data_IF_408436939540
#
_entry.id   IF_408436939540
#
_cell.length_a   1.000
_cell.length_b   1.000
_cell.length_c   1.000
_cell.angle_alpha   90.00
_cell.angle_beta   90.00
_cell.angle_gamma   90.00
#
_symmetry.space_group_name_H-M   'P 1'
#
loop_
_entity.id
_entity.type
_entity.pdbx_description
1 polymer ?
#
# COMPACT_ATOMS: atom_id res chain seq x y z
N UNK A 1 22.59 39.34 3.01
CA UNK A 1 22.60 37.56 3.20
C UNK A 1 22.99 37.37 4.46
N UNK A 2 22.45 36.36 5.57
CA UNK A 2 22.61 35.99 6.95
C UNK A 2 21.26 36.23 7.62
N UNK A 3 21.46 35.82 8.83
CA UNK A 3 20.59 35.71 9.62
C UNK A 3 20.48 37.29 10.39
N UNK A 4 19.22 37.77 10.23
CA UNK A 4 18.98 38.81 10.91
C UNK A 4 17.86 38.63 12.37
N UNK A 5 18.02 39.04 13.64
CA UNK A 5 16.72 39.12 14.75
C UNK A 5 16.19 40.33 14.47
N UNK A 6 14.47 39.76 14.40
CA UNK A 6 14.10 40.73 14.22
C UNK A 6 12.31 40.47 15.61
N UNK A 7 12.56 41.18 16.43
CA UNK A 7 11.94 41.15 17.75
C UNK A 7 12.62 39.64 18.48
N UNK A 8 11.33 39.02 18.61
CA UNK A 8 11.69 37.45 19.11
C UNK A 8 11.61 36.34 18.15
N UNK A 9 11.98 36.58 16.88
CA UNK A 9 11.93 36.16 15.91
C UNK A 9 13.24 36.44 14.76
N UNK A 10 13.54 35.33 13.57
CA UNK A 10 14.57 35.60 13.10
C UNK A 10 13.99 35.36 11.36
N UNK A 11 14.87 36.18 10.68
CA UNK A 11 14.45 36.80 9.16
C UNK A 11 15.84 36.21 8.48
N UNK A 12 16.02 35.09 7.73
CA UNK A 12 17.11 34.55 6.97
C UNK A 12 16.99 34.87 5.57
N UNK A 13 17.53 35.70 5.10
CA UNK A 13 18.19 35.95 3.72
C UNK A 13 19.28 35.10 3.05
N UNK A 14 18.84 34.14 1.90
CA UNK A 14 19.89 33.36 1.46
C UNK A 14 19.55 33.73 0.06
N UNK A 15 20.57 34.23 -0.64
CA UNK A 15 20.81 34.70 -2.08
C UNK A 15 20.35 33.49 -2.88
N UNK A 16 20.71 32.65 -2.91
CA UNK A 16 20.63 31.42 -3.84
C UNK A 16 19.10 30.97 -4.35
N UNK A 17 18.98 30.56 -5.92
CA UNK A 17 18.19 30.54 -5.90
C UNK A 17 17.67 29.30 -5.77
N UNK A 18 15.90 28.82 -5.59
CA UNK A 18 15.42 27.46 -5.41
C UNK A 18 15.93 26.26 -6.25
N UNK A 19 15.56 26.85 -7.34
CA UNK A 19 15.99 26.12 -8.86
C UNK A 19 17.26 25.59 -8.09
N UNK A 20 18.42 26.14 -8.16
CA UNK A 20 20.04 25.47 -7.56
C UNK A 20 20.16 24.88 -6.73
N UNK A 21 19.18 25.09 -5.16
CA UNK A 21 19.41 24.31 -4.33
C UNK A 21 18.49 23.14 -4.65
N UNK A 22 17.71 22.62 -5.37
CA UNK A 22 17.58 21.81 -6.35
C UNK A 22 18.36 20.49 -7.02
N UNK A 23 18.97 21.05 -8.09
CA UNK A 23 20.21 20.84 -8.53
C UNK A 23 21.47 20.24 -8.12
N UNK A 24 21.50 20.76 -6.86
CA UNK A 24 22.89 20.83 -5.95
C UNK A 24 22.96 19.94 -4.91
N UNK A 25 23.26 18.74 -4.99
CA UNK A 25 23.25 18.35 -3.22
C UNK A 25 24.00 19.17 -2.21
N UNK A 26 25.33 19.84 -2.90
CA UNK A 26 26.31 20.96 -1.89
C UNK A 26 25.35 22.12 -1.50
N UNK A 27 24.58 22.41 -2.36
CA UNK A 27 23.82 24.15 -1.97
C UNK A 27 22.35 23.10 -1.34
N UNK A 28 21.89 22.20 -1.65
CA UNK A 28 20.47 21.41 -0.21
C UNK A 28 21.38 21.43 0.91
N UNK A 29 22.64 20.80 1.15
CA UNK A 29 23.58 20.52 2.49
C UNK A 29 23.70 21.63 2.77
N UNK A 30 23.65 22.72 2.16
CA UNK A 30 24.13 24.21 3.15
C UNK A 30 22.49 24.95 3.33
N UNK A 31 21.82 24.80 2.67
CA UNK A 31 20.34 25.02 3.12
C UNK A 31 20.11 24.10 4.51
N UNK A 32 19.67 22.94 4.24
CA UNK A 32 19.09 21.76 5.81
C UNK A 32 19.60 22.43 6.50
N UNK A 33 21.21 23.01 7.31
CA UNK A 33 22.37 22.70 8.07
C UNK A 33 21.72 24.40 8.20
N UNK A 34 21.73 25.10 7.64
CA UNK A 34 21.40 26.94 7.72
C UNK A 34 19.89 26.91 8.40
N UNK A 35 18.50 25.91 7.56
CA UNK A 35 17.87 26.01 8.59
C UNK A 35 17.42 25.17 9.57
N UNK A 36 18.15 23.95 9.91
CA UNK A 36 18.21 23.31 11.26
C UNK A 36 18.61 24.04 12.57
N UNK A 37 19.73 24.79 12.05
CA UNK A 37 20.49 25.98 12.92
C UNK A 37 19.64 26.70 13.48
N UNK A 38 19.24 27.30 12.13
CA UNK A 38 18.08 28.42 12.69
C UNK A 38 17.27 28.17 13.72
N UNK A 39 16.57 27.02 13.62
CA UNK A 39 15.30 26.67 13.90
C UNK A 39 16.09 26.17 15.70
N UNK A 40 17.27 25.62 15.50
CA UNK A 40 17.89 25.04 17.06
C UNK A 40 18.01 26.25 17.89
N UNK A 41 18.50 27.36 17.30
CA UNK A 41 18.82 28.62 18.03
C UNK A 41 17.61 29.00 18.64
N UNK A 42 16.07 29.04 18.22
CA UNK A 42 14.74 29.49 18.61
C UNK A 42 14.22 28.24 19.37
N UNK A 43 14.88 27.03 19.70
CA UNK A 43 14.38 25.81 20.93
C UNK A 43 13.70 24.70 19.72
N UNK A 44 13.61 25.31 18.68
CA UNK A 44 12.50 23.93 17.82
C UNK A 44 13.55 23.06 17.17
N UNK A 45 13.16 21.46 17.50
CA UNK A 45 13.78 20.47 16.68
C UNK A 45 12.91 20.39 15.25
N UNK A 46 13.96 19.96 14.18
CA UNK A 46 13.44 19.84 12.55
C UNK A 46 13.43 18.50 12.30
N UNK A 47 12.85 17.85 11.94
CA UNK A 47 13.20 16.53 11.48
C UNK A 47 12.95 16.46 10.33
N UNK A 48 13.45 15.89 9.44
CA UNK A 48 13.02 15.56 7.91
C UNK A 48 12.79 13.96 7.29
N UNK A 49 12.59 13.48 6.75
CA UNK A 49 12.13 12.62 6.52
C UNK A 49 12.71 12.11 4.21
N UNK A 50 12.98 11.24 4.42
CA UNK A 50 13.32 10.56 3.01
C UNK A 50 12.11 10.00 2.23
N UNK A 51 11.37 9.66 2.93
CA UNK A 51 10.12 8.85 2.29
C UNK A 51 9.24 9.81 2.29
N UNK A 52 8.54 9.69 1.59
CA UNK A 52 6.85 10.21 1.41
C UNK A 52 5.69 9.09 1.75
N UNK A 53 5.46 9.09 3.16
CA UNK A 53 4.69 7.70 3.37
C UNK A 53 3.53 7.91 3.99
N UNK A 54 2.24 7.95 3.52
CA UNK A 54 0.72 8.28 3.46
C UNK A 54 0.14 6.79 4.18
N UNK A 55 -0.82 7.13 5.49
CA UNK A 55 -1.34 6.29 5.97
C UNK A 55 -3.00 6.33 5.70
N UNK A 56 -3.59 5.16 5.31
CA UNK A 56 -5.64 5.66 5.11
C UNK A 56 -5.78 4.39 5.56
N UNK A 57 -6.19 4.04 6.86
CA UNK A 57 -7.01 2.96 7.90
C UNK A 57 -5.87 1.69 7.55
N UNK A 58 -6.18 0.52 6.49
CA UNK A 58 -5.14 -0.61 6.85
C UNK A 58 -4.24 -0.09 5.14
N UNK A 59 -4.08 0.78 4.80
CA UNK A 59 -3.83 1.76 3.46
C UNK A 59 -2.13 2.00 3.86
N UNK A 60 -0.78 1.68 3.02
CA UNK A 60 0.34 2.09 3.15
C UNK A 60 0.77 2.57 2.39
N UNK A 61 1.04 3.74 1.92
CA UNK A 61 1.33 4.58 0.38
C UNK A 61 2.66 4.64 0.89
N UNK A 62 3.63 4.47 -0.05
CA UNK A 62 5.13 5.09 0.26
C UNK A 62 5.83 5.13 -0.93
N UNK A 63 6.51 5.98 -0.94
CA UNK A 63 7.48 6.44 -2.05
C UNK A 63 8.89 7.11 -1.28
N UNK A 64 10.39 6.84 -1.83
CA UNK A 64 11.20 7.19 -1.94
C UNK A 64 11.82 7.86 -3.05
N UNK A 65 11.59 8.84 -3.09
CA UNK A 65 11.97 10.21 -4.44
C UNK A 65 13.18 9.37 -4.73
N UNK A 66 13.61 10.02 -6.20
CA UNK A 66 14.96 9.91 -6.37
C UNK A 66 15.72 10.76 -6.04
N UNK A 67 15.63 11.99 -6.08
CA UNK A 67 16.26 13.18 -5.43
C UNK A 67 16.20 13.39 -4.14
N UNK A 68 15.78 12.53 -3.55
CA UNK A 68 15.72 12.54 -1.68
C UNK A 68 16.89 13.03 -1.12
N UNK A 69 17.02 13.18 0.03
CA UNK A 69 17.89 13.66 0.94
C UNK A 69 19.22 12.72 0.85
N UNK A 70 19.10 11.23 1.43
CA UNK A 70 19.88 10.70 0.87
C UNK A 70 19.60 9.39 0.21
N UNK A 71 20.33 8.39 -0.30
CA UNK A 71 20.11 7.37 -0.51
C UNK A 71 19.69 6.03 0.07
N UNK A 72 18.79 6.23 1.71
CA UNK A 72 18.71 5.12 2.61
C UNK A 72 17.22 4.74 1.90
N UNK A 73 16.82 3.39 2.05
CA UNK A 73 15.78 2.87 1.80
C UNK A 73 14.66 3.36 2.80
N UNK A 74 13.46 3.27 2.75
CA UNK A 74 12.35 2.96 3.65
C UNK A 74 12.03 1.23 3.59
N UNK A 75 12.09 0.90 5.47
CA UNK A 75 11.66 -0.53 5.30
C UNK A 75 10.45 -0.34 5.90
N UNK A 76 9.66 -1.58 5.73
CA UNK A 76 8.27 -1.23 6.49
C UNK A 76 8.35 -3.06 6.82
N UNK A 77 8.39 -3.05 8.52
CA UNK A 77 8.10 -4.87 9.00
C UNK A 77 6.86 -4.90 9.68
N UNK A 78 6.44 -5.88 9.39
CA UNK A 78 4.79 -6.27 9.78
C UNK A 78 4.44 -7.18 8.62
N UNK A 79 2.81 -7.81 8.84
CA UNK A 79 2.44 -8.55 7.90
C UNK A 79 1.17 -7.66 6.88
N UNK A 80 1.56 -7.65 5.78
CA UNK A 80 1.32 -6.79 4.74
C UNK A 80 0.92 -8.06 4.08
N UNK A 81 0.13 -7.74 3.21
CA UNK A 81 -0.09 -7.83 1.66
C UNK A 81 0.52 -6.10 0.33
N UNK A 82 0.74 -7.13 -0.40
CA UNK A 82 2.03 -6.29 -1.20
C UNK A 82 0.71 -6.00 -2.73
N UNK A 83 -0.08 -4.86 -2.32
CA UNK A 83 -0.98 -4.15 -3.88
C UNK A 83 -0.30 -4.38 -4.83
N UNK A 84 0.91 -4.06 -5.15
CA UNK A 84 1.20 -3.53 -6.64
C UNK A 84 1.88 -5.38 -7.13
N UNK A 85 1.47 -6.43 -6.75
CA UNK A 85 2.16 -7.64 -7.12
C UNK A 85 0.36 -8.13 -7.82
N UNK A 86 0.44 -8.96 -8.76
CA UNK A 86 -0.35 -9.40 -9.40
C UNK A 86 -1.87 -10.56 -7.92
N UNK A 87 -0.78 -10.84 -7.37
CA UNK A 87 -1.57 -11.96 -6.62
C UNK A 87 -2.03 -11.11 -5.26
N UNK A 88 -1.07 -10.29 -5.01
CA UNK A 88 -1.37 -9.42 -3.43
C UNK A 88 -0.58 -10.34 -2.36
N UNK A 89 0.38 -10.82 -2.73
CA UNK A 89 1.33 -11.39 -2.10
C UNK A 89 1.38 -10.87 -0.46
N UNK A 90 1.69 -11.80 0.57
CA UNK A 90 1.51 -12.31 1.84
C UNK A 90 3.27 -11.73 2.14
N UNK A 91 3.37 -10.76 2.43
CA UNK A 91 5.29 -10.42 3.08
C UNK A 91 5.02 -9.74 4.15
N UNK A 92 6.08 -10.27 5.05
CA UNK A 92 6.88 -9.58 6.27
C UNK A 92 7.42 -8.59 6.11
N UNK A 93 8.26 -8.04 4.97
CA UNK A 93 9.09 -6.96 5.06
C UNK A 93 9.44 -6.66 3.88
N UNK A 94 8.90 -5.19 3.62
CA UNK A 94 9.10 -4.15 2.20
C UNK A 94 9.83 -3.20 2.50
N UNK A 95 11.07 -3.75 1.40
CA UNK A 95 12.51 -2.23 1.32
C UNK A 95 11.52 -1.37 0.13
N UNK A 96 11.38 -0.15 0.57
CA UNK A 96 11.22 1.07 -0.55
C UNK A 96 12.87 2.07 -0.98
N UNK A 97 13.26 1.39 -2.20
CA UNK A 97 14.51 2.40 -2.28
C UNK A 97 14.26 3.40 -2.88
N UNK A 98 15.19 4.65 -2.96
CA UNK A 98 15.02 5.43 -4.16
C UNK A 98 14.54 5.52 -5.39
N UNK A 99 13.62 6.41 -5.73
CA UNK A 99 12.89 5.90 -7.39
C UNK A 99 11.79 4.77 -7.24
N UNK A 100 11.37 3.95 -6.08
CA UNK A 100 10.36 3.10 -5.63
C UNK A 100 9.38 3.82 -5.33
N UNK A 101 8.16 3.21 -5.44
CA UNK A 101 7.02 3.35 -5.19
C UNK A 101 6.21 1.95 -4.29
N UNK A 102 5.51 1.87 -3.11
CA UNK A 102 4.64 0.84 -3.09
C UNK A 102 3.70 1.06 -2.13
N UNK A 103 2.57 0.11 -2.19
CA UNK A 103 1.20 0.38 -1.87
C UNK A 103 0.83 -0.90 -0.66
N UNK A 104 0.53 -0.79 0.23
CA UNK A 104 0.71 -1.73 1.03
C UNK A 104 -0.94 -2.14 1.92
N UNK A 105 -1.08 -3.25 2.19
CA UNK A 105 -2.65 -3.65 2.94
C UNK A 105 -1.56 -3.57 4.46
N UNK A 106 -2.05 -3.63 5.46
CA UNK A 106 -1.44 -3.55 7.00
C UNK A 106 -2.19 -4.40 7.65
N UNK A 107 -2.49 -5.32 7.84
CA UNK A 107 -3.29 -6.57 8.71
C UNK A 107 -3.41 -6.13 9.60
N UNK A 108 -2.51 -5.38 10.88
CA UNK A 108 -2.47 -5.25 12.11
C UNK A 108 -3.00 -3.76 12.41
N UNK A 109 -3.75 -3.56 11.37
CA UNK A 109 -4.76 -2.12 11.38
C UNK A 109 -6.17 -2.77 11.20
N UNK A 110 -6.44 -4.01 11.10
CA UNK A 110 -7.82 -3.89 10.87
C UNK A 110 -8.00 -5.02 11.94
N UNK A 111 -8.96 -4.78 12.77
CA UNK A 111 -9.87 -5.42 13.67
C UNK A 111 -11.01 -6.11 13.40
N UNK A 112 -11.53 -7.31 14.32
CA UNK A 112 -12.20 -8.59 13.72
C UNK A 112 -11.72 -9.41 12.83
N UNK A 113 -13.13 -10.22 12.61
CA UNK A 113 -12.65 -11.51 11.53
C UNK A 113 -13.23 -11.18 10.53
N UNK A 114 -14.02 -10.08 9.93
CA UNK A 114 -14.89 -9.94 8.99
C UNK A 114 -14.72 -10.33 8.07
N UNK A 115 -15.63 -9.83 6.97
CA UNK A 115 -15.51 -10.18 5.52
C UNK A 115 -14.64 -8.85 5.01
N UNK A 116 -13.92 -8.80 4.32
CA UNK A 116 -13.18 -7.49 3.80
C UNK A 116 -12.25 -7.94 2.45
N UNK A 117 -12.39 -7.35 1.42
CA UNK A 117 -11.57 -7.52 0.27
C UNK A 117 -10.10 -6.67 0.79
N UNK A 118 -9.15 -7.52 0.08
CA UNK A 118 -8.23 -6.86 0.56
C UNK A 118 -7.37 -6.44 -0.09
N UNK A 119 -7.73 -7.14 -1.92
CA UNK A 119 -6.99 -6.55 -3.41
C UNK A 119 -7.84 -7.46 -4.24
N UNK A 120 -8.43 -6.71 -5.62
CA UNK A 120 -8.88 -7.54 -6.28
C UNK A 120 -8.44 -6.66 -7.87
N UNK A 121 -8.51 -7.42 -9.08
CA UNK A 121 -8.46 -7.09 -9.93
C UNK A 121 -9.73 -7.06 -10.95
N UNK A 122 -10.63 -7.36 -10.01
CA UNK A 122 -11.86 -7.90 -10.67
C UNK A 122 -12.53 -6.10 -9.79
N UNK A 123 -13.80 -6.19 -10.23
CA UNK A 123 -15.22 -5.13 -10.21
C UNK A 123 -15.92 -6.00 -8.77
N UNK A 124 -15.77 -6.03 -7.52
CA UNK A 124 -16.98 -6.26 -6.88
C UNK A 124 -18.52 -6.15 -6.96
N UNK A 125 -19.03 -7.10 -7.83
CA UNK A 125 -20.69 -6.47 -7.56
C UNK A 125 -20.99 -6.54 -6.39
N UNK A 126 -21.10 -7.77 -5.70
CA UNK A 126 -21.73 -8.45 -4.56
C UNK A 126 -20.41 -9.61 -3.39
N UNK A 127 -20.06 -9.23 -2.36
CA UNK A 127 -19.56 -10.13 -1.40
C UNK A 127 -20.14 -10.20 -0.12
N UNK A 128 -19.98 -11.65 0.46
CA UNK A 128 -20.80 -11.51 1.75
C UNK A 128 -20.62 -12.88 2.08
N UNK A 129 -20.41 -13.22 3.81
CA UNK A 129 -20.72 -14.49 4.22
C UNK A 129 -21.67 -14.54 4.55
N UNK A 130 -21.97 -15.80 4.82
CA UNK A 130 -23.22 -16.46 5.42
C UNK A 130 -22.95 -17.30 6.54
N UNK A 131 -24.23 -18.21 6.81
CA UNK A 131 -23.87 -19.00 7.93
C UNK A 131 -22.98 -20.51 7.08
N UNK A 132 -23.07 -20.61 5.56
CA UNK A 132 -22.51 -21.66 5.65
C UNK A 132 -21.62 -21.35 4.68
N UNK A 133 -21.10 -20.39 4.08
CA UNK A 133 -19.84 -20.15 3.45
C UNK A 133 -19.32 -18.70 2.87
N UNK A 134 -19.34 -18.43 2.10
CA UNK A 134 -18.56 -17.25 1.21
C UNK A 134 -19.42 -17.02 -0.46
N UNK A 135 -20.25 -15.84 -0.45
CA UNK A 135 -20.16 -15.86 -2.03
C UNK A 135 -18.80 -14.68 -1.93
N UNK A 136 -19.32 -14.32 -3.53
CA UNK A 136 -18.29 -13.31 -4.45
C UNK A 136 -18.47 -13.45 -6.14
N UNK A 137 -19.37 -12.05 -6.24
CA UNK A 137 -19.53 -11.61 -7.73
C UNK A 137 -18.47 -10.92 -8.16
N UNK A 138 -18.21 -11.14 -9.38
CA UNK A 138 -16.84 -10.91 -9.72
C UNK A 138 -17.06 -10.39 -11.08
N UNK A 139 -16.64 -9.06 -11.45
CA UNK A 139 -16.80 -8.91 -12.81
C UNK A 139 -15.13 -8.10 -13.39
N UNK A 140 -14.49 -8.72 -14.50
CA UNK A 140 -13.61 -8.54 -15.33
C UNK A 140 -13.40 -7.87 -16.23
N UNK A 141 -12.55 -7.71 -16.63
CA UNK A 141 -11.94 -7.34 -18.32
C UNK A 141 -11.62 -8.56 -18.87
N UNK A 142 -11.95 -8.66 -20.17
CA UNK A 142 -12.07 -9.78 -20.90
C UNK A 142 -10.10 -9.86 -21.19
N UNK A 143 -10.25 -11.26 -21.03
CA UNK A 143 -8.78 -12.14 -21.74
C UNK A 143 -7.37 -11.69 -20.36
N UNK A 144 -7.99 -11.43 -19.58
CA UNK A 144 -6.85 -11.39 -18.12
C UNK A 144 -7.10 -12.69 -17.06
N UNK A 145 -5.79 -12.43 -16.54
CA UNK A 145 -6.23 -13.42 -15.46
C UNK A 145 -6.28 -12.64 -14.46
N UNK A 146 -7.57 -12.81 -13.26
CA UNK A 146 -8.14 -12.30 -12.81
C UNK A 146 -7.35 -13.07 -10.96
N UNK A 147 -7.35 -11.86 -10.01
CA UNK A 147 -6.91 -11.97 -8.42
C UNK A 147 -7.81 -11.72 -7.56
N UNK A 148 -8.12 -12.38 -6.68
CA UNK A 148 -9.07 -11.16 -5.63
C UNK A 148 -8.46 -12.05 -3.89
N UNK A 149 -7.86 -11.53 -3.19
CA UNK A 149 -7.55 -11.55 -1.87
C UNK A 149 -8.92 -10.94 -1.35
N UNK A 150 -9.45 -12.04 -0.42
CA UNK A 150 -10.51 -12.00 0.58
C UNK A 150 -9.78 -11.95 1.95
N UNK A 151 -10.07 -11.43 2.77
CA UNK A 151 -9.84 -11.92 4.25
C UNK A 151 -11.44 -12.27 4.88
N UNK A 152 -11.80 -13.46 5.21
CA UNK A 152 -12.54 -14.52 5.90
C UNK A 152 -12.31 -14.85 7.64
N UNK A 153 -13.52 -14.81 7.87
CA UNK A 153 -13.71 -15.75 9.00
C UNK A 153 -12.98 -17.05 9.51
N UNK A 154 -13.05 -17.47 8.62
CA UNK A 154 -12.56 -18.95 9.05
C UNK A 154 -12.11 -19.77 7.45
N UNK A 155 -11.61 -20.67 7.39
CA UNK A 155 -10.88 -21.41 6.05
C UNK A 155 -12.16 -21.97 5.11
N UNK A 156 -12.48 -21.54 3.94
CA UNK A 156 -13.66 -21.98 2.95
C UNK A 156 -12.79 -23.47 2.46
N UNK A 157 -13.89 -24.36 2.20
CA UNK A 157 -13.57 -25.78 1.66
C UNK A 157 -15.09 -25.62 0.41
N UNK A 158 -14.39 -26.79 -0.50
CA UNK A 158 -14.93 -26.64 -1.88
C UNK A 158 -15.14 -25.50 -2.57
N UNK A 159 -14.18 -24.68 -2.97
CA UNK A 159 -14.12 -23.44 -3.57
C UNK A 159 -14.25 -23.55 -5.20
N UNK A 160 -15.63 -23.32 -5.62
CA UNK A 160 -15.67 -23.30 -6.64
C UNK A 160 -16.22 -22.01 -7.63
N UNK A 161 -16.42 -21.52 -9.35
CA UNK A 161 -16.71 -20.86 -9.45
C UNK A 161 -17.59 -21.21 -10.97
N UNK A 162 -18.45 -20.03 -11.06
CA UNK A 162 -19.32 -20.23 -12.12
C UNK A 162 -19.41 -19.32 -12.68
N UNK A 163 -19.98 -18.94 -14.10
CA UNK A 163 -20.05 -17.90 -14.86
C UNK A 163 -22.06 -17.49 -14.86
N UNK A 164 -22.53 -16.64 -15.62
CA UNK A 164 -23.29 -16.30 -15.39
C UNK A 164 -24.69 -17.17 -16.11
N UNK A 165 -24.10 -17.56 -17.47
CA UNK A 165 -24.94 -18.73 -17.69
C UNK A 165 -24.82 -20.27 -17.27
N UNK A 166 -24.06 -20.05 -15.48
CA UNK A 166 -24.13 -21.35 -14.63
C UNK A 166 -22.81 -22.64 -15.49
N UNK A 167 -22.00 -22.00 -15.94
CA UNK A 167 -20.97 -22.92 -16.46
C UNK A 167 -20.12 -23.03 -15.77
N UNK A 168 -19.01 -23.83 -15.79
CA UNK A 168 -17.91 -23.92 -14.25
C UNK A 168 -16.72 -23.28 -15.17
N UNK A 169 -16.09 -22.24 -14.12
CA UNK A 169 -15.03 -21.73 -14.62
C UNK A 169 -13.71 -22.54 -13.61
N UNK A 170 -12.81 -22.92 -14.28
CA UNK A 170 -11.39 -23.42 -13.92
C UNK A 170 -10.67 -22.13 -13.04
N UNK A 171 -10.91 -22.27 -11.51
CA UNK A 171 -10.22 -21.78 -10.46
C UNK A 171 -9.16 -22.46 -9.87
N UNK A 172 -8.31 -21.48 -9.23
CA UNK A 172 -7.04 -21.58 -8.21
C UNK A 172 -7.21 -20.70 -7.11
N UNK A 173 -7.30 -21.84 -6.14
CA UNK A 173 -7.03 -21.11 -5.04
C UNK A 173 -6.24 -21.66 -3.98
N UNK A 174 -5.81 -20.53 -2.96
CA UNK A 174 -4.79 -20.75 -1.69
C UNK A 174 -5.30 -19.49 -0.34
N UNK A 175 -5.37 -20.62 0.57
CA UNK A 175 -5.04 -20.27 2.27
C UNK A 175 -4.17 -19.47 2.63
N UNK A 176 -3.86 -18.63 3.11
CA UNK A 176 -3.16 -18.23 3.94
C UNK A 176 -3.53 -17.97 5.70
N UNK A 177 -3.20 -18.68 6.58
CA UNK A 177 -3.59 -18.87 7.90
C UNK A 177 -3.00 -18.21 9.28
N UNK A 178 -1.94 -17.34 8.68
CA UNK A 178 -1.80 -16.29 8.95
C UNK A 178 -2.63 -14.69 9.19
N UNK A 179 -2.79 -14.54 7.99
CA UNK A 179 -4.18 -13.39 7.55
C UNK A 179 -5.48 -13.36 7.42
N UNK A 180 -5.73 -14.73 7.67
CA UNK A 180 -7.01 -15.48 7.09
C UNK A 180 -7.46 -15.24 6.74
N UNK A 181 -7.00 -14.92 4.69
CA UNK A 181 -7.23 -14.86 3.70
C UNK A 181 -7.01 -15.76 2.45
N UNK A 182 -8.35 -16.29 1.66
CA UNK A 182 -8.27 -16.54 0.53
C UNK A 182 -7.81 -15.83 -0.59
N UNK A 183 -7.17 -16.19 -1.44
CA UNK A 183 -6.26 -15.86 -3.36
C UNK A 183 -7.55 -16.52 -3.92
N UNK A 184 -8.18 -16.41 -4.54
CA UNK A 184 -8.60 -16.89 -5.86
C UNK A 184 -7.83 -16.07 -6.85
N UNK A 185 -7.95 -16.98 -8.00
CA UNK A 185 -7.57 -16.45 -9.33
C UNK A 185 -8.23 -18.00 -10.43
N UNK A 186 -8.03 -16.56 -11.32
CA UNK A 186 -9.16 -17.34 -12.52
C UNK A 186 -9.16 -16.60 -13.74
N UNK A 187 -8.90 -17.29 -15.34
CA UNK A 187 -8.92 -16.79 -16.65
C UNK A 187 -10.42 -15.89 -16.80
N UNK A 188 -10.19 -14.86 -16.80
CA UNK A 188 -12.15 -13.82 -17.36
C UNK A 188 -12.47 -14.23 -18.53
N UNK A 189 -13.90 -14.33 -18.40
CA UNK A 189 -14.63 -15.11 -19.50
C UNK A 189 -15.02 -13.96 -19.92
N UNK A 190 -15.16 -12.46 -19.91
CA UNK A 190 -15.71 -11.66 -20.24
C UNK A 190 -17.10 -11.70 -19.44
N UNK A 191 -17.76 -12.17 -18.56
CA UNK A 191 -18.99 -12.89 -17.91
C UNK A 191 -18.65 -12.56 -16.67
N UNK A 192 -19.96 -12.00 -15.68
CA UNK A 192 -19.56 -12.38 -14.42
C UNK A 192 -19.57 -13.68 -13.94
N UNK A 193 -18.67 -13.50 -12.71
CA UNK A 193 -17.95 -15.52 -12.27
C UNK A 193 -18.39 -14.86 -11.01
N UNK A 194 -19.27 -16.24 -10.51
CA UNK A 194 -19.64 -16.22 -9.05
C UNK A 194 -18.80 -17.38 -8.38
N UNK A 195 -18.14 -17.01 -7.07
CA UNK A 195 -17.38 -17.76 -6.68
C UNK A 195 -17.48 -17.96 -5.26
N UNK A 196 -17.70 -19.07 -5.29
CA UNK A 196 -19.04 -19.67 -3.54
C UNK A 196 -17.45 -20.84 -3.11
N UNK A 197 -17.84 -20.62 -1.78
CA UNK A 197 -17.22 -21.56 -0.86
C UNK A 197 -18.01 -21.99 0.92
N UNK A 198 -17.74 -23.13 1.07
CA UNK A 198 -18.36 -23.89 2.29
C UNK A 198 -17.62 -23.36 3.47
N UNK A 199 -18.33 -23.20 4.80
CA UNK A 199 -17.22 -23.39 5.94
C UNK A 199 -16.68 -24.96 5.98
N UNK A 200 -15.82 -25.00 6.56
CA UNK A 200 -15.42 -26.27 7.13
C UNK A 200 -15.99 -26.75 8.85
#
# INVERSE_FOLDING_TARGET
EGVHEVGAGKIVVWKELPARICLSKELADQYRSLVQKTLADTGITWTYRNDLTLHRGPYVISSVMAESVSDEKKVFTGVYADLMTNDYAIIHEKDVAPDDVTLLFDFSKIEGEDFRIVGTSARVEEGETTENGVMLRLKTADKIKAFTRVRLPKQPTDIKAIDEDGEAVVLESSWDEETKTLLVSYQSVSKEVCVTGKWA
#
